data_IF_502059771257
#
_entry.id   IF_502059771257
#
_cell.length_a   1.000
_cell.length_b   1.000
_cell.length_c   1.000
_cell.angle_alpha   90.00
_cell.angle_beta   90.00
_cell.angle_gamma   90.00
#
_symmetry.space_group_name_H-M   'P 1'
#
loop_
_entity.id
_entity.type
_entity.pdbx_description
1 polymer ?
#
# COMPACT_ATOMS: atom_id res chain seq x y z
N UNK A 1 -7.21 1.13 0.36
CA UNK A 1 -7.57 0.37 0.06
C UNK A 1 -7.11 -0.12 -1.42
N UNK A 2 -6.46 -1.45 -1.48
CA UNK A 2 -6.16 -1.85 -3.06
C UNK A 2 -7.61 -2.70 -3.55
N UNK A 3 -7.93 -1.61 -4.99
CA UNK A 3 -9.06 -2.44 -5.33
C UNK A 3 -8.95 -3.17 -6.82
N UNK A 4 -7.71 -3.37 -6.99
CA UNK A 4 -7.27 -4.16 -8.22
C UNK A 4 -5.66 -4.48 -8.32
N UNK A 5 -5.65 -5.54 -8.74
CA UNK A 5 -3.72 -5.63 -8.83
C UNK A 5 -3.13 -6.19 -7.84
N UNK A 6 -1.90 -6.36 -7.84
CA UNK A 6 -1.21 -6.76 -6.49
C UNK A 6 0.10 -5.67 -6.20
N UNK A 7 0.49 -5.24 -5.39
CA UNK A 7 1.89 -4.04 -4.51
C UNK A 7 2.42 -4.69 -3.37
N UNK A 8 3.90 -4.42 -3.33
CA UNK A 8 4.76 -4.50 -2.03
C UNK A 8 4.66 -2.76 -1.23
N UNK A 9 4.25 -2.75 -0.49
CA UNK A 9 4.26 -1.79 0.56
C UNK A 9 5.21 -1.70 1.77
N UNK A 10 5.67 -0.76 2.02
CA UNK A 10 6.96 -0.46 3.12
C UNK A 10 6.52 1.07 3.90
N UNK A 11 5.86 0.86 5.52
CA UNK A 11 5.14 2.33 5.15
C UNK A 11 6.28 2.18 6.52
N UNK A 12 6.70 3.42 6.75
CA UNK A 12 7.92 4.04 7.64
C UNK A 12 7.70 3.81 9.34
N UNK A 13 9.12 3.35 9.19
CA UNK A 13 9.40 2.57 10.71
C UNK A 13 8.61 0.58 10.45
N UNK A 14 8.31 0.54 9.84
CA UNK A 14 8.17 -1.36 9.40
C UNK A 14 9.98 -1.75 8.66
N UNK A 15 10.29 -2.92 9.02
CA UNK A 15 11.42 -3.32 8.21
C UNK A 15 11.86 -3.64 7.17
N UNK A 16 10.39 -4.20 6.54
CA UNK A 16 10.13 -5.30 5.06
C UNK A 16 9.18 -5.05 4.89
N UNK A 17 8.63 -4.55 3.37
CA UNK A 17 7.77 -4.47 2.62
C UNK A 17 6.84 -5.66 2.91
N UNK A 18 5.65 -5.26 2.53
CA UNK A 18 4.48 -6.21 2.98
C UNK A 18 3.54 -6.43 1.23
N UNK A 19 3.08 -7.66 1.06
CA UNK A 19 2.41 -7.50 0.19
C UNK A 19 1.08 -7.10 0.27
N UNK A 20 0.28 -6.37 -0.49
CA UNK A 20 -1.09 -5.91 -0.85
C UNK A 20 -1.80 -6.52 -1.90
N UNK A 21 -2.91 -7.25 -1.70
CA UNK A 21 -4.05 -7.53 -3.44
C UNK A 21 -4.97 -7.00 -2.92
N UNK A 22 -5.51 -6.99 -4.06
CA UNK A 22 -7.36 -6.58 -4.13
C UNK A 22 -8.03 -7.54 -2.56
N UNK A 23 -8.79 -5.86 -2.35
CA UNK A 23 -9.42 -6.15 -0.86
C UNK A 23 -8.75 -5.88 0.19
N UNK A 24 -7.16 -5.56 0.08
CA UNK A 24 -6.46 -5.86 1.53
C UNK A 24 -6.28 -4.34 1.47
N UNK A 25 -6.41 -3.62 2.55
CA UNK A 25 -5.36 -2.06 3.39
C UNK A 25 -4.61 -1.65 4.00
N UNK A 26 -4.05 -0.83 4.22
CA UNK A 26 -3.05 -0.25 5.30
C UNK A 26 -3.13 0.67 5.75
N UNK A 27 -2.76 1.17 6.81
CA UNK A 27 -2.63 2.31 7.79
C UNK A 27 -1.63 2.98 7.58
N UNK A 28 -1.37 4.57 7.32
CA UNK A 28 -0.35 5.28 7.62
C UNK A 28 -0.32 6.43 8.30
N UNK A 29 0.21 6.44 9.39
CA UNK A 29 0.31 7.35 10.72
C UNK A 29 0.32 8.74 10.04
N UNK A 30 -0.16 10.50 10.88
CA UNK A 30 -0.01 11.41 10.05
C UNK A 30 1.17 11.61 10.19
N UNK A 31 2.01 12.60 9.83
CA UNK A 31 3.22 12.87 9.82
C UNK A 31 4.09 11.88 9.12
N UNK A 32 3.83 10.56 8.63
CA UNK A 32 4.71 9.61 7.84
C UNK A 32 4.42 9.42 6.47
N UNK A 33 5.58 8.25 5.79
CA UNK A 33 4.96 7.97 4.68
C UNK A 33 5.21 6.55 4.71
N UNK A 34 5.04 6.44 3.19
CA UNK A 34 5.35 5.23 2.43
C UNK A 34 5.64 4.90 1.73
N UNK A 35 6.83 3.59 1.30
CA UNK A 35 7.11 2.91 -0.03
C UNK A 35 5.92 2.15 -1.22
N UNK A 36 5.45 2.44 -1.91
CA UNK A 36 4.60 1.56 -2.72
C UNK A 36 5.35 0.68 -3.89
N UNK A 37 5.24 -0.71 -4.21
CA UNK A 37 6.72 -1.47 -5.44
C UNK A 37 5.50 -2.00 -6.14
N UNK A 38 4.84 -1.93 -7.65
CA UNK A 38 3.94 -2.17 -8.13
C UNK A 38 4.45 -3.01 -9.26
N UNK A 39 3.72 -4.56 -9.48
CA UNK A 39 4.48 -5.68 -10.19
C UNK A 39 4.48 -4.84 -12.07
N UNK A 40 4.77 -5.96 -12.88
CA UNK A 40 4.06 -5.45 -14.52
C UNK A 40 2.98 -5.19 -14.72
N UNK A 41 1.73 -5.38 -13.74
CA UNK A 41 0.29 -4.45 -14.20
C UNK A 41 0.05 -3.68 -13.15
N UNK A 42 -1.08 -3.24 -13.84
CA UNK A 42 -1.49 -1.78 -13.27
C UNK A 42 -1.95 -2.64 -11.66
N UNK A 43 -1.91 -1.44 -10.59
CA UNK A 43 -2.56 -1.16 -9.40
C UNK A 43 -3.49 -0.15 -9.34
N UNK A 44 -4.70 -0.74 -8.77
CA UNK A 44 -5.69 0.46 -8.65
C UNK A 44 -5.92 1.10 -6.95
N UNK A 45 -5.92 2.05 -6.37
CA UNK A 45 -6.20 1.89 -4.98
C UNK A 45 -6.85 3.08 -4.85
N UNK A 46 -7.91 3.02 -3.27
CA UNK A 46 -8.64 4.30 -2.83
C UNK A 46 -7.64 4.75 -1.78
N UNK A 47 -7.00 6.15 -1.12
CA UNK A 47 -6.64 6.73 -0.29
C UNK A 47 -7.88 7.13 0.21
N UNK A 48 -7.93 6.52 1.53
CA UNK A 48 -9.26 7.86 2.50
C UNK A 48 -8.43 8.82 3.42
N UNK A 49 -8.83 9.44 3.99
CA UNK A 49 -9.13 10.45 5.18
C UNK A 49 -9.61 10.29 6.14
N UNK A 50 -8.73 10.31 7.18
CA UNK A 50 -9.94 10.29 8.35
C UNK A 50 -9.11 9.93 9.55
#
# INVERSE_FOLDING_TARGET
>A
EITCGECSVKVAGESAFKTYAAGSSFKVAGNSSFEIRTGAEAVDYVCSFG
#
